data_IF_347456922145
#
_entry.id   IF_347456922145
#
_cell.length_a   1.000
_cell.length_b   1.000
_cell.length_c   1.000
_cell.angle_alpha   90.00
_cell.angle_beta   90.00
_cell.angle_gamma   90.00
#
_symmetry.space_group_name_H-M   'P 1'
#
loop_
_entity.id
_entity.type
_entity.pdbx_description
1 polymer ?
#
# COMPACT_ATOMS: atom_id res chain seq x y z
N UNK A 1 -12.97 4.49 -6.08
CA UNK A 1 -12.05 3.00 -6.72
C UNK A 1 -12.76 1.86 -6.69
N UNK A 2 -13.30 0.77 -7.40
CA UNK A 2 -14.13 -0.41 -7.50
C UNK A 2 -13.55 -0.83 -6.53
N UNK A 3 -14.60 -1.20 -5.32
CA UNK A 3 -14.82 -2.04 -4.00
C UNK A 3 -14.85 -2.94 -4.42
N UNK A 4 -13.68 -3.93 -4.76
CA UNK A 4 -13.95 -5.39 -5.28
C UNK A 4 -14.47 -6.17 -3.50
N UNK A 5 -15.58 -6.51 -3.37
CA UNK A 5 -15.87 -7.85 -2.43
C UNK A 5 -15.70 -9.12 -2.80
N UNK A 6 -14.88 -9.44 -4.09
CA UNK A 6 -14.64 -10.72 -4.24
C UNK A 6 -13.64 -10.70 -5.32
N UNK A 7 -12.75 -11.87 -5.64
CA UNK A 7 -11.80 -11.87 -6.41
C UNK A 7 -12.32 -11.92 -7.83
N UNK A 8 -12.40 -11.39 -8.94
CA UNK A 8 -12.95 -11.56 -9.98
C UNK A 8 -12.85 -12.91 -10.73
N UNK A 9 -11.13 -13.11 -10.31
CA UNK A 9 -10.62 -14.52 -11.19
C UNK A 9 -10.65 -15.70 -10.76
N UNK A 10 -11.19 -15.60 -9.46
CA UNK A 10 -11.61 -17.62 -8.24
C UNK A 10 -12.69 -16.77 -7.42
N UNK A 11 -13.58 -16.08 -7.17
CA UNK A 11 -14.35 -16.19 -6.34
C UNK A 11 -14.19 -15.96 -5.05
N UNK A 12 -12.42 -15.47 -4.58
CA UNK A 12 -12.64 -16.15 -3.47
C UNK A 12 -12.62 -13.92 -2.30
N UNK A 13 -13.79 -14.08 -1.55
CA UNK A 13 -13.52 -13.11 -0.61
C UNK A 13 -12.93 -12.72 0.20
N UNK A 14 -11.98 -13.07 0.55
CA UNK A 14 -10.50 -12.81 1.24
C UNK A 14 -10.15 -11.87 0.97
N UNK A 15 -10.08 -10.69 0.35
CA UNK A 15 -9.27 -10.06 -0.67
C UNK A 15 -8.22 -9.04 0.30
N UNK A 16 -7.02 -8.99 0.18
CA UNK A 16 -6.10 -8.51 1.10
C UNK A 16 -5.94 -7.16 0.39
N UNK A 17 -5.97 -5.94 1.09
CA UNK A 17 -5.90 -4.68 0.75
C UNK A 17 -4.39 -4.20 0.83
N UNK A 18 -3.28 -3.92 0.11
CA UNK A 18 -2.01 -3.28 0.43
C UNK A 18 -1.90 -1.77 -0.69
N UNK A 19 -0.55 -1.06 0.42
CA UNK A 19 -0.42 -0.20 -0.36
C UNK A 19 0.93 0.71 0.44
N UNK A 20 1.29 1.70 0.29
CA UNK A 20 2.78 2.14 0.88
C UNK A 20 2.12 3.36 1.78
N UNK A 21 2.70 4.10 2.52
CA UNK A 21 2.73 5.19 3.49
C UNK A 21 4.15 5.73 3.73
N UNK A 22 3.95 7.02 3.24
CA UNK A 22 4.83 8.33 3.39
C UNK A 22 5.01 8.34 4.62
N UNK A 23 6.35 8.35 5.40
CA UNK A 23 6.22 8.97 7.03
C UNK A 23 7.03 9.76 7.25
N UNK A 24 6.53 11.08 7.91
CA UNK A 24 7.44 12.37 8.43
C UNK A 24 8.72 11.88 9.26
N UNK A 25 9.59 12.65 8.62
CA UNK A 25 10.67 12.48 9.21
C UNK A 25 11.65 13.47 9.68
N UNK A 26 12.38 13.62 10.50
CA UNK A 26 13.70 14.94 10.27
C UNK A 26 14.86 14.27 10.80
N UNK A 27 16.07 14.63 10.06
CA UNK A 27 17.09 14.19 9.99
C UNK A 27 18.37 15.25 10.07
N UNK A 28 19.23 15.18 10.86
CA UNK A 28 20.47 15.93 10.93
C UNK A 28 21.18 16.15 9.87
N UNK A 29 21.22 17.23 8.98
CA UNK A 29 21.77 17.03 7.61
C UNK A 29 23.28 17.14 7.60
N UNK A 30 23.76 17.50 9.05
CA UNK A 30 25.17 17.32 8.91
C UNK A 30 26.09 15.93 9.72
N UNK A 31 24.92 15.46 10.25
CA UNK A 31 25.44 14.32 10.45
C UNK A 31 24.70 13.22 10.23
N UNK A 32 23.53 12.96 9.50
CA UNK A 32 22.59 11.90 9.29
C UNK A 32 21.59 11.37 9.99
N UNK A 33 22.00 12.21 11.63
CA UNK A 33 21.09 11.70 12.82
C UNK A 33 19.80 11.53 12.54
N UNK A 34 19.07 10.40 12.58
CA UNK A 34 17.44 10.27 12.61
C UNK A 34 17.38 11.38 14.12
N UNK A 35 16.72 12.42 14.15
CA UNK A 35 16.05 13.01 15.58
C UNK A 35 14.89 12.82 15.57
N UNK A 36 13.65 13.15 14.84
CA UNK A 36 12.16 12.75 14.84
C UNK A 36 11.80 11.93 13.76
N UNK A 37 10.69 10.97 14.04
CA UNK A 37 10.11 9.74 12.87
C UNK A 37 8.87 10.29 13.49
N UNK A 38 7.56 10.29 12.37
CA UNK A 38 6.26 10.58 12.89
C UNK A 38 5.78 8.70 12.93
N UNK A 39 4.81 8.91 13.91
CA UNK A 39 4.55 7.31 14.09
C UNK A 39 3.56 7.03 13.31
N UNK A 40 2.58 7.93 13.01
CA UNK A 40 1.39 7.76 11.59
C UNK A 40 2.13 7.94 10.20
N UNK A 41 1.93 7.57 9.59
CA UNK A 41 2.14 7.68 8.11
C UNK A 41 0.65 8.02 7.42
N UNK A 42 1.21 8.63 6.00
CA UNK A 42 -0.12 9.01 5.61
C UNK A 42 -0.17 8.03 3.95
N UNK A 43 -1.08 7.68 3.95
CA UNK A 43 -1.49 6.87 2.81
C UNK A 43 -0.67 7.31 1.34
N UNK A 44 0.39 6.83 0.48
CA UNK A 44 0.34 7.25 -0.52
C UNK A 44 -0.28 6.59 -1.78
N UNK A 45 -0.39 5.23 -2.05
CA UNK A 45 -1.74 4.98 -2.64
C UNK A 45 -2.20 3.00 -1.82
N UNK A 46 -2.91 2.77 -2.42
CA UNK A 46 -3.72 1.26 -1.98
C UNK A 46 -4.23 0.36 -3.41
N UNK A 47 -3.84 -0.60 -3.62
CA UNK A 47 -4.70 -1.69 -3.98
C UNK A 47 -4.95 -3.21 -3.67
N UNK A 48 -5.65 -3.69 -3.96
CA UNK A 48 -6.63 -4.87 -3.71
C UNK A 48 -5.69 -5.66 -4.40
N UNK A 49 -5.32 -7.19 -3.49
CA UNK A 49 -4.88 -8.15 -4.43
C UNK A 49 -5.09 -9.42 -3.91
N UNK A 50 -5.22 -10.58 -4.59
CA UNK A 50 -5.75 -12.35 -4.04
C UNK A 50 -4.35 -13.18 -4.18
N UNK A 51 -4.94 -14.20 -3.15
CA UNK A 51 -3.57 -15.10 -3.25
C UNK A 51 -3.90 -16.04 -4.25
N UNK A 52 -4.71 -16.25 -5.05
CA UNK A 52 -4.62 -16.74 -6.49
C UNK A 52 -3.70 -16.08 -7.57
N UNK A 53 -3.48 -14.85 -7.60
CA UNK A 53 -2.47 -14.08 -8.60
C UNK A 53 -3.16 -12.83 -8.65
N UNK A 54 -4.25 -12.74 -8.23
CA UNK A 54 -4.91 -11.16 -9.05
C UNK A 54 -4.33 -10.34 -8.47
N UNK A 55 -4.86 -9.14 -9.09
CA UNK A 55 -3.84 -7.77 -8.47
C UNK A 55 -3.84 -6.34 -9.48
N UNK A 56 -5.33 -5.85 -8.61
CA UNK A 56 -5.83 -4.41 -9.32
C UNK A 56 -5.25 -3.46 -9.90
N UNK A 57 -3.96 -3.48 -8.94
CA UNK A 57 -2.71 -2.46 -9.59
C UNK A 57 -2.07 -3.09 -10.87
N UNK A 58 -2.00 -3.98 -11.09
CA UNK A 58 -0.98 -4.81 -11.89
C UNK A 58 -2.33 -4.43 -13.05
N UNK A 59 -3.45 -4.73 -13.11
CA UNK A 59 -4.09 -4.69 -14.56
C UNK A 59 -4.60 -3.18 -15.10
N UNK A 60 -3.73 -2.79 -13.77
CA UNK A 60 -4.43 -1.36 -14.82
C UNK A 60 -3.32 -0.75 -14.70
N UNK A 61 -1.96 -1.04 -14.53
CA UNK A 61 -0.57 -0.16 -14.56
C UNK A 61 0.53 -0.97 -15.42
N UNK A 62 0.54 -2.20 -15.67
CA UNK A 62 0.97 -3.39 -16.43
C UNK A 62 0.29 -3.56 -17.78
#
# INVERSE_FOLDING_TARGET
MKEYTECPKCGNDQLINYGEMAVEFERSAKTGKMLKRSKDGLPTWFATKCRCGWDDYLEKYE
#
